data_IF_429130132012
#
_entry.id   IF_429130132012
#
_cell.length_a   1.000
_cell.length_b   1.000
_cell.length_c   1.000
_cell.angle_alpha   90.00
_cell.angle_beta   90.00
_cell.angle_gamma   90.00
#
_symmetry.space_group_name_H-M   'P 1'
#
loop_
_entity.id
_entity.type
_entity.pdbx_description
1 polymer ?
#
# COMPACT_ATOMS: atom_id res chain seq x y z
N UNK A 1 11.31 -11.16 14.06
CA UNK A 1 11.46 -10.48 12.56
C UNK A 1 10.69 -9.31 12.79
N UNK A 2 9.56 -9.54 12.76
CA UNK A 2 8.81 -7.97 11.88
C UNK A 2 9.71 -6.63 12.94
N UNK A 3 9.42 -6.63 14.36
CA UNK A 3 10.42 -5.98 14.97
C UNK A 3 11.47 -5.67 14.64
N UNK A 4 12.62 -6.11 14.20
CA UNK A 4 13.73 -6.25 13.82
C UNK A 4 13.38 -5.40 12.45
N UNK A 5 12.62 -5.56 11.49
CA UNK A 5 12.68 -5.17 10.23
C UNK A 5 12.06 -3.82 10.29
N UNK A 6 11.05 -3.27 11.33
CA UNK A 6 10.58 -1.96 11.71
C UNK A 6 11.88 -1.08 12.38
N UNK A 7 12.65 -1.38 13.11
CA UNK A 7 13.56 -0.88 13.76
C UNK A 7 14.88 -0.60 12.63
N UNK A 8 14.69 -1.41 11.75
CA UNK A 8 16.28 -1.00 10.66
C UNK A 8 15.71 -0.43 9.55
N UNK A 9 14.47 -0.09 8.96
CA UNK A 9 13.51 0.03 8.10
C UNK A 9 14.21 1.71 8.15
N UNK A 10 14.99 1.87 7.09
CA UNK A 10 15.15 3.38 6.58
C UNK A 10 14.16 4.55 6.89
N UNK A 11 14.14 5.48 7.61
CA UNK A 11 13.13 6.23 7.33
C UNK A 11 13.83 7.70 7.18
N UNK A 12 12.66 7.97 5.79
CA UNK A 12 13.60 9.28 5.22
C UNK A 12 12.25 10.34 5.45
N UNK A 13 11.75 11.39 5.13
CA UNK A 13 10.95 12.46 4.84
C UNK A 13 9.25 11.90 4.18
N UNK A 14 10.39 11.50 3.12
CA UNK A 14 9.38 10.76 2.29
C UNK A 14 8.72 9.35 2.32
N UNK A 15 9.45 8.45 3.22
CA UNK A 15 8.85 7.53 4.11
C UNK A 15 7.35 7.96 4.31
N UNK A 16 6.80 8.80 4.89
CA UNK A 16 5.73 9.29 5.22
C UNK A 16 5.42 8.02 6.44
N UNK A 17 5.67 7.77 7.59
CA UNK A 17 5.30 6.85 7.91
C UNK A 17 5.12 4.95 7.48
N UNK A 18 5.63 4.90 6.59
CA UNK A 18 5.42 3.91 5.71
C UNK A 18 4.25 3.28 5.26
N UNK A 19 3.00 3.94 5.19
CA UNK A 19 1.71 3.76 4.84
C UNK A 19 1.65 3.32 3.52
N UNK A 20 2.04 3.87 2.44
CA UNK A 20 2.30 3.55 0.95
C UNK A 20 2.70 2.44 0.94
N UNK A 21 3.74 2.11 1.58
CA UNK A 21 4.33 0.60 0.82
C UNK A 21 3.33 -0.67 1.77
N UNK A 22 2.73 -0.46 3.16
CA UNK A 22 1.75 -1.31 3.48
C UNK A 22 0.76 -1.32 2.95
N UNK A 23 0.18 -0.11 2.17
CA UNK A 23 -0.93 -0.29 0.97
C UNK A 23 -0.95 -0.74 -0.20
N UNK A 24 0.29 -0.75 -1.02
CA UNK A 24 0.98 -1.35 -2.11
C UNK A 24 0.94 -2.80 -1.61
N UNK A 25 1.58 -3.45 -0.72
CA UNK A 25 2.20 -4.97 -0.47
C UNK A 25 0.10 -5.56 0.09
N UNK A 26 -0.13 -4.94 0.97
CA UNK A 26 -1.40 -5.76 0.73
C UNK A 26 -2.59 -5.36 -0.12
N UNK A 27 -2.58 -4.67 -0.70
CA UNK A 27 -3.10 -4.80 -2.26
C UNK A 27 -2.32 -5.64 -3.42
N UNK A 28 -1.12 -5.47 -3.19
CA UNK A 28 -0.28 -7.16 -4.44
C UNK A 28 -1.06 -8.18 -3.96
N UNK A 29 -0.86 -8.29 -2.83
CA UNK A 29 -0.99 -9.50 -2.02
C UNK A 29 -1.99 -10.12 -2.10
N UNK A 30 -3.58 -8.94 -2.21
CA UNK A 30 -5.04 -9.67 -2.35
C UNK A 30 -4.96 -10.00 -3.55
N UNK A 31 -4.78 -8.93 -5.07
CA UNK A 31 -4.57 -9.51 -5.98
C UNK A 31 -3.91 -10.92 -6.60
N UNK A 32 -3.05 -11.51 -5.91
CA UNK A 32 -2.37 -12.61 -6.31
C UNK A 32 -3.25 -13.57 -5.37
N UNK A 33 -3.44 -13.67 -4.12
CA UNK A 33 -4.37 -14.66 -3.69
C UNK A 33 -5.56 -14.62 -4.26
N UNK A 34 -6.37 -13.20 -4.86
CA UNK A 34 -7.44 -13.81 -5.56
C UNK A 34 -7.69 -14.48 -7.00
N UNK A 35 -6.54 -14.26 -7.50
CA UNK A 35 -5.82 -14.77 -8.92
C UNK A 35 -5.85 -16.18 -8.80
N UNK A 36 -5.27 -16.65 -7.47
CA UNK A 36 -4.72 -18.27 -7.18
C UNK A 36 -6.63 -18.62 -6.88
N UNK A 37 -7.09 -17.73 -6.13
CA UNK A 37 -9.04 -18.50 -6.19
C UNK A 37 -9.40 -18.40 -6.91
N UNK A 38 -9.68 -18.20 -8.70
CA UNK A 38 -10.02 -17.74 -9.33
C UNK A 38 -9.07 -19.03 -10.28
N UNK A 39 -8.51 -19.16 -9.97
CA UNK A 39 -7.60 -20.74 -10.66
C UNK A 39 -7.75 -21.88 -10.27
N UNK A 40 -8.19 -21.76 -9.37
CA UNK A 40 -8.69 -23.05 -8.22
C UNK A 40 -7.26 -23.54 -7.41
N UNK A 41 -6.37 -22.82 -7.53
CA UNK A 41 -5.04 -23.36 -6.90
C UNK A 41 -4.99 -22.80 -5.37
N UNK A 42 -5.56 -22.74 -5.30
CA UNK A 42 -6.32 -22.58 -3.44
C UNK A 42 -7.77 -21.98 -3.36
N UNK A 43 -8.50 -23.45 -1.81
CA UNK A 43 -9.20 -22.84 -1.62
C UNK A 43 -9.88 -21.54 -1.21
N UNK A 44 -11.12 -21.49 -1.16
CA UNK A 44 -11.38 -19.16 -0.70
C UNK A 44 -11.17 -19.47 0.74
N UNK A 45 -10.70 -20.69 1.60
CA UNK A 45 -10.98 -20.94 3.07
C UNK A 45 -9.75 -20.65 3.44
N UNK A 46 -8.80 -21.19 1.87
CA UNK A 46 -7.22 -21.11 2.66
C UNK A 46 -6.72 -19.65 2.54
N UNK A 47 -7.47 -18.89 1.66
CA UNK A 47 -6.88 -17.11 0.99
C UNK A 47 -6.84 -16.27 2.44
N UNK A 48 -5.64 -16.69 3.07
CA UNK A 48 -5.08 -15.96 4.42
C UNK A 48 -5.31 -14.02 3.74
N UNK A 49 -5.40 -13.51 2.56
CA UNK A 49 -5.34 -12.43 2.36
C UNK A 49 -6.49 -11.84 2.40
N UNK A 50 -7.86 -12.97 2.61
CA UNK A 50 -9.29 -12.12 2.54
C UNK A 50 -9.29 -11.82 4.16
N UNK A 51 -8.70 -12.10 5.30
CA UNK A 51 -8.64 -11.63 6.78
C UNK A 51 -8.49 -11.16 6.94
N UNK A 52 -6.70 -10.23 5.96
CA UNK A 52 -6.47 -8.96 6.18
C UNK A 52 -7.27 -7.63 5.81
N UNK A 53 -7.12 -7.06 6.81
CA UNK A 53 -8.05 -5.55 6.84
C UNK A 53 -7.33 -4.71 5.44
N UNK A 54 -7.45 -4.08 4.85
CA UNK A 54 -6.89 -3.16 3.82
C UNK A 54 -6.64 -2.19 4.31
N UNK A 55 -5.69 -2.01 4.92
CA UNK A 55 -5.31 -0.45 5.14
C UNK A 55 -5.98 1.21 3.99
N UNK A 56 -6.41 1.63 5.06
CA UNK A 56 -7.42 3.03 3.85
C UNK A 56 -6.46 3.37 3.72
N UNK A 57 -6.43 4.01 2.39
CA UNK A 57 -5.49 5.24 1.81
C UNK A 57 -5.32 6.33 2.29
N UNK A 58 -4.67 7.20 2.81
CA UNK A 58 -4.49 8.28 3.38
C UNK A 58 -4.73 9.39 2.27
N UNK A 59 -5.28 10.68 2.22
CA UNK A 59 -5.72 11.45 1.40
C UNK A 59 -4.29 12.23 0.61
N UNK A 60 -4.10 12.24 -1.17
CA UNK A 60 -3.21 12.81 -1.77
C UNK A 60 -2.93 13.82 -1.41
N UNK A 61 -1.64 14.22 -0.69
CA UNK A 61 -0.99 15.52 -0.84
C UNK A 61 -0.90 16.28 -2.11
N UNK A 62 -1.11 15.52 -3.72
CA UNK A 62 -1.44 16.25 -4.54
C UNK A 62 -2.38 16.78 -4.75
N UNK A 63 -1.88 18.48 -5.14
CA UNK A 63 -3.06 19.26 -5.22
C UNK A 63 -2.81 19.97 -6.45
N UNK A 64 -4.14 20.00 -7.51
CA UNK A 64 -3.85 20.99 -8.59
C UNK A 64 -3.16 22.21 -8.63
N UNK A 65 -1.72 22.37 -9.42
CA UNK A 65 -1.33 23.76 -9.56
C UNK A 65 -2.43 24.66 -9.99
N UNK A 66 -2.58 25.66 -9.02
CA UNK A 66 -3.53 26.74 -9.73
C UNK A 66 -3.14 27.12 -10.93
N UNK A 67 -3.97 27.44 -11.96
CA UNK A 67 -3.93 27.79 -12.90
C UNK A 67 -3.34 29.61 -13.50
N UNK A 68 -3.25 30.08 -12.12
CA UNK A 68 -3.31 30.89 -12.11
C UNK A 68 -2.19 31.87 -11.91
N UNK A 69 -0.94 31.07 -11.50
CA UNK A 69 0.55 31.47 -10.73
C UNK A 69 1.76 30.65 -12.18
N UNK A 70 1.40 30.92 -13.34
CA UNK A 70 2.64 30.97 -13.79
C UNK A 70 3.60 32.05 -13.97
N UNK A 71 3.43 33.25 -13.03
CA UNK A 71 4.32 34.64 -12.90
C UNK A 71 5.12 34.84 -10.97
N UNK A 72 6.55 33.71 -12.14
CA UNK A 72 7.44 34.15 -10.43
C UNK A 72 8.50 33.50 -10.96
N UNK A 73 8.87 33.38 -12.14
CA UNK A 73 10.09 33.32 -12.34
C UNK A 73 11.09 34.10 -13.19
#
# INVERSE_FOLDING_TARGET
MARTIQATARTTRSSRGGTGAVENFVGALRCIYRFAENSAWIRPRDNSARGIAKPVRRASHRYAIPSGDSQQF
#
